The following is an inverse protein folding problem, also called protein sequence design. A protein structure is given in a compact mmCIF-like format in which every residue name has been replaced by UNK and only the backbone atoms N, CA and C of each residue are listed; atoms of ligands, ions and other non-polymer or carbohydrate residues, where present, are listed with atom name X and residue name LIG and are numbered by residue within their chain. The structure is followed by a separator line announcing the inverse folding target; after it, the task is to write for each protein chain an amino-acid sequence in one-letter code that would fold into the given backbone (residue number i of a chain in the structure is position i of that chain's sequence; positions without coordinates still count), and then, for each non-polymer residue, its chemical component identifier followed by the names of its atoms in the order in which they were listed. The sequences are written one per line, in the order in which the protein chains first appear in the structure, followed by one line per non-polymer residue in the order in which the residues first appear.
data_IF_414795863741
#
_entry.id   IF_414795863741
#
_cell.length_a   1.000
_cell.length_b   1.000
_cell.length_c   1.000
_cell.angle_alpha   90.00
_cell.angle_beta   90.00
_cell.angle_gamma   90.00
#
_symmetry.space_group_name_H-M   'P 1'
#
loop_
_entity.id
_entity.type
_entity.pdbx_description
1 polymer ?
#
# COMPACT_ATOMS: atom_id res chain seq x y z
N UNK A 1 2.59 -8.85 -4.83
CA UNK A 1 1.64 -10.28 -5.84
C UNK A 1 2.80 -9.89 -6.80
N UNK A 2 3.67 -10.88 -7.53
CA UNK A 2 3.97 -10.76 -9.06
C UNK A 2 3.29 -11.37 -10.24
N UNK A 3 3.02 -10.16 -11.19
CA UNK A 3 1.65 -10.45 -12.05
C UNK A 3 2.57 -10.64 -13.09
N UNK A 4 2.37 -11.36 -14.38
CA UNK A 4 2.79 -11.53 -15.77
C UNK A 4 2.82 -10.01 -16.24
N UNK A 5 3.34 -9.68 -16.77
CA UNK A 5 2.50 -8.53 -17.98
C UNK A 5 3.68 -8.40 -19.10
N UNK A 6 2.69 -8.09 -20.50
CA UNK A 6 3.01 -8.06 -21.84
C UNK A 6 3.13 -6.36 -21.89
N UNK A 7 4.59 -6.19 -22.47
CA UNK A 7 4.77 -4.74 -22.93
C UNK A 7 5.06 -4.89 -24.37
N UNK A 8 4.50 -4.00 -25.34
CA UNK A 8 4.14 -3.56 -26.74
C UNK A 8 4.56 -1.62 -27.37
N UNK A 9 4.72 -1.95 -28.08
CA UNK A 9 5.00 -0.49 -29.18
C UNK A 9 4.75 -0.65 -30.21
N UNK A 10 4.57 0.26 -31.30
CA UNK A 10 4.56 0.14 -32.61
C UNK A 10 6.43 0.13 -32.92
N UNK A 11 6.94 0.43 -32.31
CA UNK A 11 8.75 0.99 -32.81
C UNK A 11 9.55 -0.25 -32.02
N UNK A 12 8.67 -1.40 -31.15
CA UNK A 12 9.27 -2.50 -31.06
C UNK A 12 8.82 -3.68 -31.05
N UNK A 13 9.63 -4.78 -30.67
CA UNK A 13 9.17 -6.61 -30.07
C UNK A 13 8.56 -6.40 -29.03
N UNK A 14 8.03 -7.06 -29.20
CA UNK A 14 6.76 -7.43 -27.62
C UNK A 14 7.49 -7.80 -26.60
N UNK A 15 7.98 -7.56 -25.31
CA UNK A 15 8.25 -7.93 -23.93
C UNK A 15 7.71 -8.20 -22.84
N UNK A 16 7.74 -9.40 -22.15
CA UNK A 16 7.73 -9.87 -20.71
C UNK A 16 8.38 -9.04 -19.29
N UNK A 17 7.40 -8.38 -18.95
CA UNK A 17 8.34 -8.57 -17.45
C UNK A 17 7.20 -8.60 -16.57
N UNK A 18 7.66 -8.64 -15.09
CA UNK A 18 6.75 -8.84 -14.16
C UNK A 18 6.43 -7.63 -13.35
N UNK A 19 5.42 -7.64 -12.33
CA UNK A 19 5.10 -6.29 -11.61
C UNK A 19 5.85 -6.73 -10.53
N UNK A 20 6.94 -6.08 -9.96
CA UNK A 20 7.22 -6.38 -8.57
C UNK A 20 7.25 -4.94 -7.60
N UNK A 21 6.24 -3.77 -7.56
CA UNK A 21 6.23 -2.60 -7.06
C UNK A 21 4.89 -1.97 -7.48
N UNK A 22 3.67 -1.72 -6.81
CA UNK A 22 2.88 -0.59 -7.16
C UNK A 22 2.69 0.66 -6.26
N UNK A 23 3.01 1.77 -6.77
CA UNK A 23 3.19 3.04 -5.69
C UNK A 23 2.80 4.27 -6.00
N UNK A 24 2.53 5.53 -5.83
CA UNK A 24 2.53 6.65 -6.26
C UNK A 24 3.22 7.07 -6.93
N UNK A 25 4.38 6.50 -7.35
CA UNK A 25 5.23 6.74 -8.43
C UNK A 25 4.91 6.21 -10.04
N UNK A 26 3.88 5.08 -9.41
CA UNK A 26 3.72 4.10 -11.01
C UNK A 26 3.81 2.85 -10.40
N UNK A 27 3.88 1.75 -11.52
CA UNK A 27 3.94 0.70 -11.26
C UNK A 27 5.62 0.13 -12.19
N UNK A 28 6.25 -0.48 -10.75
CA UNK A 28 7.53 -0.71 -11.64
C UNK A 28 7.82 -2.55 -12.12
N UNK A 29 8.24 -2.77 -12.80
CA UNK A 29 8.12 -4.24 -13.33
C UNK A 29 9.83 -4.55 -13.64
N UNK A 30 10.02 -6.05 -13.53
CA UNK A 30 11.36 -6.18 -13.90
C UNK A 30 11.22 -7.10 -14.68
N UNK A 31 12.36 -6.76 -15.75
CA UNK A 31 12.65 -7.14 -17.31
C UNK A 31 13.90 -7.55 -17.68
N UNK A 32 14.15 -8.47 -18.74
CA UNK A 32 15.28 -8.59 -19.32
C UNK A 32 15.76 -7.24 -20.54
N UNK A 33 14.29 -6.99 -20.68
CA UNK A 33 14.20 -5.58 -21.51
C UNK A 33 13.92 -4.48 -20.82
N UNK A 34 14.73 -3.49 -21.19
CA UNK A 34 14.52 -2.16 -20.14
C UNK A 34 14.20 -0.85 -21.43
N UNK A 35 13.11 -0.22 -21.23
CA UNK A 35 12.56 0.44 -22.27
C UNK A 35 13.49 1.81 -21.85
N UNK A 36 13.16 3.27 -22.95
CA UNK A 36 13.95 4.31 -22.56
C UNK A 36 13.06 5.09 -21.27
N UNK A 37 13.11 5.90 -20.53
CA UNK A 37 12.70 6.88 -20.25
C UNK A 37 11.94 7.70 -21.13
N UNK A 38 10.75 8.36 -20.97
CA UNK A 38 9.85 9.03 -21.54
C UNK A 38 8.62 8.30 -23.06
N UNK A 39 9.37 7.23 -22.90
CA UNK A 39 8.89 5.96 -24.01
C UNK A 39 6.89 5.79 -23.99
N UNK A 40 6.75 5.61 -24.69
CA UNK A 40 4.88 5.74 -24.59
C UNK A 40 4.70 4.08 -25.25
N UNK A 41 4.11 3.00 -24.30
CA UNK A 41 4.25 1.84 -24.09
C UNK A 41 2.62 1.44 -23.98
N UNK A 42 1.97 0.21 -24.65
CA UNK A 42 1.15 -0.53 -24.16
C UNK A 42 1.37 -1.75 -23.24
N UNK A 43 0.74 -2.03 -22.28
CA UNK A 43 1.06 -3.03 -21.35
C UNK A 43 0.00 -3.15 -20.74
N UNK A 44 -0.15 -4.93 -21.08
CA UNK A 44 -1.32 -5.96 -20.15
C UNK A 44 -0.89 -6.39 -19.29
N UNK A 45 -1.43 -6.52 -17.91
CA UNK A 45 -1.50 -6.84 -16.90
C UNK A 45 -2.87 -7.73 -16.76
N UNK A 46 -2.26 -8.74 -15.99
CA UNK A 46 -3.18 -10.42 -15.70
C UNK A 46 -4.49 -9.88 -14.63
N UNK A 47 -5.14 -9.96 -14.49
CA UNK A 47 -6.60 -9.52 -13.93
C UNK A 47 -6.56 -7.69 -13.80
N UNK A 48 -6.06 -7.54 -14.60
CA UNK A 48 -6.25 -5.83 -14.28
C UNK A 48 -6.42 -5.41 -15.81
N UNK A 49 -6.03 -5.82 -16.65
CA UNK A 49 -6.29 -5.36 -18.33
C UNK A 49 -5.43 -4.64 -18.97
N UNK A 50 -5.49 -4.00 -20.07
CA UNK A 50 -4.53 -3.47 -21.35
C UNK A 50 -4.37 -1.48 -20.48
N UNK A 51 -2.96 -1.24 -20.68
CA UNK A 51 -2.64 -0.09 -20.39
C UNK A 51 -1.92 1.12 -21.23
N UNK A 52 -2.53 1.73 -21.45
CA UNK A 52 -1.44 2.89 -22.19
C UNK A 52 -0.65 3.56 -21.00
N UNK A 53 1.13 3.38 -20.95
CA UNK A 53 1.64 3.15 -20.05
C UNK A 53 3.11 4.31 -20.47
N UNK A 54 3.71 5.42 -19.48
CA UNK A 54 4.63 6.01 -20.27
C UNK A 54 5.82 5.52 -18.93
N UNK A 55 7.06 5.32 -19.39
CA UNK A 55 7.82 5.27 -19.12
C UNK A 55 8.89 6.85 -18.17
N UNK A 56 8.70 6.19 -17.05
CA UNK A 56 8.78 7.17 -16.03
C UNK A 56 10.51 7.61 -15.53
N UNK A 57 11.18 6.48 -15.17
CA UNK A 57 12.33 5.76 -14.59
C UNK A 57 12.89 4.21 -15.30
N UNK A 58 14.04 4.39 -15.26
CA UNK A 58 14.60 2.70 -15.61
C UNK A 58 15.70 2.67 -14.67
N UNK A 59 16.15 1.25 -14.17
CA UNK A 59 17.30 1.41 -13.39
C UNK A 59 17.36 -0.04 -13.78
N UNK A 60 18.53 -0.65 -13.48
CA UNK A 60 19.50 -2.14 -14.18
C UNK A 60 18.12 -2.89 -13.56
N UNK A 61 17.62 -3.54 -15.38
CA UNK A 61 16.90 -4.99 -15.52
C UNK A 61 15.51 -4.28 -14.69
N UNK A 62 15.22 -3.18 -14.57
CA UNK A 62 13.62 -2.58 -13.93
C UNK A 62 13.51 -1.64 -14.59
N UNK A 63 11.81 -1.14 -14.82
CA UNK A 63 11.53 0.26 -14.76
C UNK A 63 10.29 0.63 -14.38
N UNK A 64 9.54 1.88 -14.28
CA UNK A 64 8.91 2.40 -13.62
C UNK A 64 7.77 3.11 -14.58
N UNK A 65 6.39 2.43 -15.08
CA UNK A 65 5.63 3.51 -15.48
C UNK A 65 4.51 3.98 -14.73
N UNK A 66 3.72 5.44 -15.66
CA UNK A 66 2.81 5.79 -14.83
C UNK A 66 1.71 5.43 -16.00
N UNK A 67 0.52 5.25 -15.89
CA UNK A 67 -0.53 5.41 -16.49
C UNK A 67 -0.82 6.74 -17.06
N UNK A 68 -0.84 6.75 -18.39
CA UNK A 68 -1.31 7.71 -19.10
C UNK A 68 -2.65 7.86 -19.39
N UNK A 69 -2.97 9.05 -18.85
CA UNK A 69 -4.60 9.73 -18.69
C UNK A 69 -5.31 9.94 -20.56
N UNK A 70 -6.18 8.67 -20.27
CA UNK A 70 -6.70 8.22 -21.92
C UNK A 70 -8.39 7.56 -21.90
N UNK A 71 -9.04 7.09 -23.27
CA UNK A 71 -10.39 6.65 -22.56
C UNK A 71 -10.57 5.08 -22.37
N UNK A 72 -9.44 4.82 -21.99
CA UNK A 72 -9.43 3.38 -21.84
C UNK A 72 -8.65 3.07 -20.07
N UNK A 73 -8.70 4.20 -19.42
CA UNK A 73 -8.28 4.21 -17.66
C UNK A 73 -9.95 4.04 -17.34
N UNK A 74 -10.24 2.74 -17.53
CA UNK A 74 -12.08 2.33 -17.41
C UNK A 74 -11.75 2.44 -15.53
N UNK A 75 -12.53 2.95 -14.70
CA UNK A 75 -12.85 3.15 -13.59
C UNK A 75 -12.25 1.62 -12.86
N UNK A 76 -13.25 0.59 -13.49
CA UNK A 76 -12.73 -0.68 -13.25
C UNK A 76 -11.17 -1.39 -12.93
N UNK A 77 -10.54 -1.03 -13.57
CA UNK A 77 -9.13 -0.88 -13.74
C UNK A 77 -8.40 -0.34 -12.80
N UNK A 78 -8.58 1.04 -12.46
CA UNK A 78 -8.58 1.84 -11.76
C UNK A 78 -8.35 1.34 -10.08
N UNK A 79 -9.65 1.18 -9.67
CA UNK A 79 -10.20 0.17 -8.39
C UNK A 79 -9.34 -0.86 -8.36
N UNK A 80 -9.48 -1.40 -9.10
CA UNK A 80 -8.72 -2.93 -9.20
C UNK A 80 -7.00 -2.32 -9.17
N UNK A 81 -6.23 -1.81 -9.33
CA UNK A 81 -5.00 -1.38 -9.31
C UNK A 81 -4.66 -0.48 -8.21
N UNK A 82 -5.78 -0.04 -7.26
CA UNK A 82 -6.12 0.82 -6.38
C UNK A 82 -6.04 -0.34 -5.16
N UNK A 83 -7.26 -1.28 -5.29
CA UNK A 83 -7.49 -2.48 -4.76
C UNK A 83 -5.88 -3.41 -4.64
N UNK A 84 -5.40 -4.18 -5.79
CA UNK A 84 -3.94 -4.43 -5.58
C UNK A 84 -3.19 -3.62 -4.76
N UNK A 85 -3.10 -2.81 -5.08
CA UNK A 85 -1.73 -1.63 -4.46
C UNK A 85 -2.25 -1.86 -3.15
N UNK A 86 -3.15 -1.64 -2.83
CA UNK A 86 -3.83 -1.50 -1.02
C UNK A 86 -3.24 -2.75 -0.87
N UNK A 87 -3.89 -4.29 -1.38
CA UNK A 87 -3.64 -5.71 -0.83
C UNK A 87 -1.98 -5.59 -0.85
N UNK A 88 -0.98 -4.94 -2.16
CA UNK A 88 0.30 -5.57 -1.97
C UNK A 88 1.12 -4.26 -0.44
N UNK A 89 0.52 -3.19 -0.50
CA UNK A 89 1.01 -2.44 0.33
C UNK A 89 0.67 -3.00 2.06
N UNK A 90 -0.09 -3.97 2.40
CA UNK A 90 -0.58 -4.56 3.50
C UNK A 90 0.34 -5.77 3.37
N UNK A 91 1.10 -6.12 2.18
CA UNK A 91 2.08 -7.66 2.21
C UNK A 91 3.41 -6.73 2.26
N UNK A 92 3.59 -5.79 1.70
CA UNK A 92 5.02 -5.10 2.16
C UNK A 92 5.23 -4.89 3.54
N UNK A 93 4.05 -4.45 4.14
CA UNK A 93 4.07 -3.95 6.14
C UNK A 93 4.62 -5.33 6.60
N UNK A 94 4.78 -6.61 6.11
CA UNK A 94 4.87 -7.67 6.87
C UNK A 94 6.67 -7.99 6.46
N UNK A 95 7.07 -7.08 5.53
CA UNK A 95 8.94 -6.83 5.56
C UNK A 95 10.01 -5.62 5.76
N UNK A 96 8.99 -4.64 6.81
CA UNK A 96 9.81 -3.65 7.75
C UNK A 96 10.27 -2.58 6.78
N UNK A 97 9.45 -1.71 6.22
CA UNK A 97 10.60 -0.44 5.32
C UNK A 97 10.29 0.43 5.55
N UNK A 98 8.85 0.92 6.57
CA UNK A 98 8.68 2.24 7.49
C UNK A 98 9.23 2.65 8.80
N UNK A 99 10.00 3.14 9.37
CA UNK A 99 10.32 3.53 10.45
C UNK A 99 9.47 3.19 11.52
N UNK A 100 9.45 2.46 12.55
CA UNK A 100 8.96 2.42 13.50
C UNK A 100 8.90 3.06 14.90
N UNK A 101 8.41 3.00 15.89
CA UNK A 101 8.82 3.67 16.93
C UNK A 101 7.71 3.48 18.52
N UNK A 102 8.51 3.03 19.26
CA UNK A 102 7.73 3.06 20.67
C UNK A 102 7.54 4.12 20.97
N UNK A 103 5.78 5.26 21.46
CA UNK A 103 6.11 6.17 21.81
C UNK A 103 6.08 6.10 23.21
N UNK A 104 6.39 7.46 24.04
CA UNK A 104 6.51 6.92 25.30
C UNK A 104 5.42 7.13 25.69
N UNK A 105 3.97 7.48 25.56
CA UNK A 105 2.63 7.59 26.19
C UNK A 105 1.69 6.46 25.05
N UNK A 106 2.08 5.39 25.66
CA UNK A 106 1.47 4.13 24.88
C UNK A 106 0.19 4.07 25.08
N UNK A 107 -0.51 4.94 26.18
CA UNK A 107 -1.86 4.68 26.52
C UNK A 107 -2.92 5.41 25.30
N UNK A 108 -3.86 4.47 24.86
CA UNK A 108 -4.56 4.70 23.38
C UNK A 108 -6.69 4.08 24.02
N UNK A 109 -7.01 4.83 23.11
CA UNK A 109 -8.89 4.57 23.66
C UNK A 109 -8.76 4.04 22.46
N UNK A 110 -9.49 3.09 21.99
CA UNK A 110 -9.88 2.07 21.19
C UNK A 110 -11.57 1.82 20.71
N UNK A 111 -12.13 3.19 20.07
CA UNK A 111 -13.57 3.32 19.35
C UNK A 111 -13.68 2.13 18.68
N UNK A 112 -14.45 1.52 18.67
CA UNK A 112 -15.50 0.55 17.68
C UNK A 112 -16.69 1.23 17.21
N UNK A 113 -17.06 0.76 15.64
CA UNK A 113 -17.83 1.54 15.09
C UNK A 113 -19.34 1.19 16.34
N UNK A 114 -19.81 0.42 16.91
CA UNK A 114 -21.10 0.36 17.76
C UNK A 114 -20.91 1.02 19.14
N UNK A 115 -20.12 2.47 19.16
CA UNK A 115 -20.07 3.31 20.19
C UNK A 115 -18.73 2.81 21.53
N UNK A 116 -18.57 1.15 21.55
CA UNK A 116 -17.64 0.59 22.46
C UNK A 116 -16.50 1.22 22.64
N UNK A 117 -15.70 1.54 23.74
CA UNK A 117 -14.63 2.28 23.89
C UNK A 117 -13.55 1.36 24.72
N UNK A 118 -12.61 1.00 24.17
CA UNK A 118 -11.42 0.07 24.95
C UNK A 118 -10.35 0.65 25.26
N UNK A 119 -9.78 0.24 26.41
CA UNK A 119 -8.09 0.50 26.89
C UNK A 119 -7.42 -0.25 25.95
N UNK A 120 -6.71 0.37 25.41
CA UNK A 120 -5.16 0.28 24.61
C UNK A 120 -3.82 0.32 25.02
N UNK A 121 -3.13 -0.54 24.75
CA UNK A 121 -1.78 0.25 24.69
C UNK A 121 -0.84 -0.04 23.27
N UNK A 122 -0.30 1.18 22.85
CA UNK A 122 0.09 0.96 21.66
C UNK A 122 1.79 0.20 21.77
N UNK A 123 1.73 -0.83 20.73
CA UNK A 123 3.15 -1.53 20.85
C UNK A 123 4.53 -0.92 19.68
N UNK A 124 3.47 -1.04 18.46
CA UNK A 124 4.49 -0.29 18.08
C UNK A 124 3.67 0.57 16.75
N UNK A 125 4.19 1.29 16.35
CA UNK A 125 3.38 2.58 15.49
C UNK A 125 4.70 3.08 13.98
N UNK A 126 4.18 3.23 13.29
CA UNK A 126 4.43 3.58 11.52
C UNK A 126 3.69 5.00 10.94
N UNK A 127 3.90 5.45 10.43
CA UNK A 127 3.08 6.24 9.45
C UNK A 127 2.14 5.53 9.08
N UNK A 128 1.70 4.30 8.77
CA UNK A 128 0.72 4.39 8.10
C UNK A 128 -0.29 2.48 9.00
N UNK A 129 0.44 2.24 10.52
CA UNK A 129 -0.28 0.97 10.93
C UNK A 129 0.47 1.37 12.68
N UNK A 130 -0.82 1.15 13.35
CA UNK A 130 -0.08 0.71 14.69
C UNK A 130 -0.60 -0.83 15.21
N UNK A 131 0.20 -1.54 16.35
CA UNK A 131 -0.15 -2.55 16.52
C UNK A 131 -0.42 -1.81 18.44
N UNK A 132 -1.88 -2.45 19.05
CA UNK A 132 -2.50 -2.05 19.97
C UNK A 132 -2.23 -3.20 20.75
N UNK A 133 -2.19 -3.58 22.38
CA UNK A 133 -2.49 -4.50 22.59
C UNK A 133 -3.72 -3.86 23.37
N UNK A 134 -4.71 -4.78 23.44
CA UNK A 134 -5.76 -4.75 24.26
C UNK A 134 -6.42 -5.96 24.65
N UNK A 135 -7.35 -5.92 25.79
CA UNK A 135 -8.07 -7.73 26.57
C UNK A 135 -8.73 -8.47 25.93
N UNK A 136 -10.38 -7.41 24.86
CA UNK A 136 -11.27 -7.91 24.47
C UNK A 136 -10.98 -8.03 22.62
N UNK A 137 -11.12 -9.13 22.11
CA UNK A 137 -10.83 -9.41 20.73
C UNK A 137 -11.79 -8.54 19.98
N UNK A 138 -10.82 -8.10 18.85
CA UNK A 138 -12.10 -6.96 17.78
C UNK A 138 -11.65 -7.79 16.66
N UNK A 139 -12.86 -7.81 15.53
CA UNK A 139 -12.52 -8.81 14.65
C UNK A 139 -11.64 -8.15 13.24
N UNK A 140 -11.22 -8.36 12.62
CA UNK A 140 -10.19 -8.21 11.58
C UNK A 140 -11.58 -7.74 10.26
N UNK A 141 -11.23 -6.77 10.10
CA UNK A 141 -11.41 -5.82 9.26
C UNK A 141 -12.41 -4.69 9.86
N UNK A 142 -12.78 -4.64 11.11
CA UNK A 142 -13.74 -3.76 11.48
C UNK A 142 -12.60 -2.21 11.73
N UNK A 143 -13.66 -1.36 11.68
CA UNK A 143 -13.33 0.06 11.55
C UNK A 143 -13.50 0.26 13.46
N UNK A 144 -11.86 1.32 13.52
CA UNK A 144 -11.87 1.66 14.72
C UNK A 144 -11.48 2.66 14.29
N UNK A 145 -11.41 3.57 15.79
CA UNK A 145 -10.39 5.04 15.99
C UNK A 145 -9.89 4.88 17.10
N UNK A 146 -8.45 5.08 17.08
CA UNK A 146 -7.52 4.71 17.65
C UNK A 146 -6.88 6.46 17.88
N UNK A 147 -7.36 6.74 19.62
CA UNK A 147 -7.51 8.22 20.05
C UNK A 147 -8.38 8.87 18.93
N UNK A 148 -8.15 10.12 17.99
CA UNK A 148 -8.38 10.53 17.11
C UNK A 148 -8.35 9.94 16.07
N UNK A 149 -7.69 8.91 15.82
CA UNK A 149 -7.24 8.46 14.65
C UNK A 149 -8.12 7.20 14.01
N UNK A 150 -8.65 7.51 12.49
CA UNK A 150 -9.78 6.17 12.14
C UNK A 150 -8.66 5.14 11.26
N UNK A 151 -9.03 4.12 11.51
CA UNK A 151 -7.97 2.68 11.47
C UNK A 151 -8.72 1.82 10.88
N UNK A 152 -8.65 0.17 10.42
CA UNK A 152 -9.26 -0.71 9.92
C UNK A 152 -8.54 -2.27 10.39
N UNK A 153 -9.01 -2.76 11.84
CA UNK A 153 -8.07 -3.70 12.07
C UNK A 153 -7.68 -4.89 10.90
N UNK A 154 -6.44 -4.84 10.49
CA UNK A 154 -5.84 -5.99 9.53
C UNK A 154 -5.54 -7.47 9.85
N UNK A 155 -4.95 -7.45 11.13
CA UNK A 155 -4.93 -8.65 11.54
C UNK A 155 -4.90 -8.53 12.84
N UNK A 156 -5.51 -9.99 14.05
CA UNK A 156 -5.12 -9.91 15.56
C UNK A 156 -3.81 -10.60 15.85
N UNK A 157 -3.68 -10.42 17.06
CA UNK A 157 -2.35 -11.33 17.43
C UNK A 157 -2.55 -11.36 18.81
N UNK A 158 -1.35 -12.30 20.07
CA UNK A 158 -2.03 -12.55 21.08
C UNK A 158 -1.88 -11.18 22.28
N UNK A 159 -3.45 -10.95 22.71
CA UNK A 159 -3.61 -9.72 23.34
C UNK A 159 -3.23 -8.83 22.71
N UNK A 160 -3.35 -7.99 21.14
CA UNK A 160 -4.06 -7.44 20.47
C UNK A 160 -4.28 -7.58 19.13
N UNK A 161 -3.94 -5.96 18.48
CA UNK A 161 -4.51 -5.84 16.62
C UNK A 161 -3.09 -4.95 16.09
N UNK A 162 -3.15 -5.34 15.35
CA UNK A 162 -2.30 -4.39 14.17
C UNK A 162 -3.35 -4.01 13.18
N UNK A 163 -3.54 -2.61 13.31
CA UNK A 163 -4.54 -1.69 12.51
C UNK A 163 -4.13 -0.85 11.35
N UNK A 164 -4.29 -0.54 10.40
CA UNK A 164 -3.97 0.50 9.64
C UNK A 164 -4.82 1.92 9.22
N UNK A 165 -4.13 2.88 9.35
CA UNK A 165 -4.93 3.88 9.32
C UNK A 165 -5.43 4.18 7.63
N UNK A 166 -6.96 5.04 7.97
CA UNK A 166 -7.53 5.40 7.03
C UNK A 166 -6.84 6.49 6.26
N UNK A 167 -6.19 6.99 6.87
CA UNK A 167 -5.51 7.94 6.59
C UNK A 167 -3.75 8.09 7.30
N UNK A 168 -2.52 8.38 6.11
CA UNK A 168 -1.47 8.01 6.56
C UNK A 168 -1.37 9.25 7.88
N UNK A 169 -0.18 8.72 8.93
CA UNK A 169 -0.04 9.93 9.80
C UNK A 169 1.09 10.88 9.16
N UNK A 170 1.38 12.09 9.73
CA UNK A 170 2.18 12.94 9.38
C UNK A 170 3.44 12.61 9.39
N UNK A 171 4.24 12.27 8.42
CA UNK A 171 5.95 12.01 8.97
C UNK A 171 6.24 12.63 10.41
N UNK A 172 6.40 13.81 10.02
CA UNK A 172 7.51 14.73 11.01
C UNK A 172 6.27 14.50 12.55
N UNK A 173 5.43 13.98 12.50
CA UNK A 173 5.14 13.61 13.97
C UNK A 173 4.77 12.18 14.45
N UNK A 174 5.91 11.62 13.81
CA UNK A 174 6.63 9.97 14.24
C UNK A 174 7.79 10.37 15.06
N UNK A 175 7.48 10.56 15.67
CA UNK A 175 8.46 10.47 17.32
C UNK A 175 7.84 9.97 18.28
N UNK A 176 8.19 9.73 19.39
CA UNK A 176 8.29 9.47 20.68
C UNK A 176 7.89 10.01 21.36
N UNK A 177 7.66 11.11 21.08
CA UNK A 177 6.26 12.26 21.55
C UNK A 177 4.59 11.90 20.87
N UNK A 178 4.68 10.65 19.82
CA UNK A 178 3.31 10.84 18.86
C UNK A 178 2.07 10.40 20.37
N UNK A 179 0.90 11.34 19.90
CA UNK A 179 -0.25 10.89 20.61
C UNK A 179 -1.19 10.69 19.80
N UNK A 180 -1.93 9.17 19.57
CA UNK A 180 -3.12 8.76 18.76
C UNK A 180 -4.25 9.74 19.03
#
# INVERSE_FOLDING_TARGET
MILPSLFWSRTRPDFYAVTCRLGADGIRFRSAIVPNPGEHLTCSIGLVGTLEVRVAHTAERAFTVKPTPGRQYNTAIARTLVELAGRQSRRLDRHGTSPRIVPRRTEVAVALADGTVLKGRLAEVSIARADVYLAAPVAVGAKVRLGATEAVVAHSFRNGIGAYFLSPLDPDLLDEGLVL
#
